data_IF_813100136853
#
_entry.id   IF_813100136853
#
_cell.length_a   1.000
_cell.length_b   1.000
_cell.length_c   1.000
_cell.angle_alpha   90.00
_cell.angle_beta   90.00
_cell.angle_gamma   90.00
#
_symmetry.space_group_name_H-M   'P 1'
#
loop_
_entity.id
_entity.type
_entity.pdbx_description
1 polymer ?
#
# COMPACT_ATOMS: atom_id res chain seq x y z
N UNK A 1 -28.04 -8.68 -33.71
CA UNK A 1 -27.51 -8.26 -32.67
C UNK A 1 -27.22 -9.46 -31.10
N UNK A 2 -25.94 -9.34 -31.49
CA UNK A 2 -25.58 -9.94 -29.77
C UNK A 2 -26.52 -9.11 -28.38
N UNK A 3 -27.15 -10.19 -27.44
CA UNK A 3 -27.55 -9.16 -27.05
C UNK A 3 -26.31 -8.63 -25.46
N UNK A 4 -26.32 -7.50 -25.15
CA UNK A 4 -25.40 -6.94 -24.07
C UNK A 4 -26.06 -7.18 -22.99
N UNK A 5 -25.68 -7.49 -21.51
CA UNK A 5 -25.47 -7.39 -20.11
C UNK A 5 -25.15 -6.31 -20.15
N UNK A 6 -25.30 -4.90 -19.09
CA UNK A 6 -24.56 -4.16 -18.22
C UNK A 6 -23.84 -5.20 -17.24
N UNK A 7 -22.50 -4.93 -16.84
CA UNK A 7 -21.75 -5.49 -16.10
C UNK A 7 -21.33 -4.01 -15.07
N UNK A 8 -20.89 -4.03 -13.73
CA UNK A 8 -20.06 -3.41 -13.20
C UNK A 8 -18.59 -3.89 -13.44
N UNK A 9 -17.89 -2.72 -13.57
CA UNK A 9 -16.06 -3.24 -13.85
C UNK A 9 -15.77 -1.87 -12.81
N UNK A 10 -14.34 -2.75 -11.95
CA UNK A 10 -13.60 -1.62 -11.44
C UNK A 10 -13.00 -0.67 -11.89
N UNK A 11 -12.52 0.58 -12.06
CA UNK A 11 -12.00 1.79 -12.43
C UNK A 11 -10.67 1.47 -12.70
N UNK A 12 -9.95 0.79 -11.66
CA UNK A 12 -8.80 0.58 -12.40
C UNK A 12 -8.12 -0.63 -13.50
N UNK A 13 -9.21 -1.51 -13.62
CA UNK A 13 -9.55 -2.33 -14.88
C UNK A 13 -10.31 -1.89 -15.92
N UNK A 14 -10.88 -0.97 -16.18
CA UNK A 14 -11.37 0.08 -17.17
C UNK A 14 -10.51 0.98 -17.32
N UNK A 15 -9.80 1.56 -16.78
CA UNK A 15 -8.41 2.38 -17.19
C UNK A 15 -7.61 1.59 -17.98
N UNK A 16 -6.88 0.26 -17.49
CA UNK A 16 -6.32 -0.66 -18.15
C UNK A 16 -6.62 -0.85 -19.53
N UNK A 17 -8.06 -1.44 -19.63
CA UNK A 17 -8.78 -1.90 -20.65
C UNK A 17 -9.03 -0.48 -21.89
N UNK A 18 -8.89 0.67 -21.70
CA UNK A 18 -8.92 1.95 -22.31
C UNK A 18 -7.49 1.98 -22.81
N UNK A 19 -6.25 1.59 -22.12
CA UNK A 19 -4.98 1.86 -22.69
C UNK A 19 -4.43 0.96 -23.52
N UNK A 20 -4.92 -0.66 -23.41
CA UNK A 20 -4.78 -1.58 -23.97
C UNK A 20 -5.57 -1.65 -25.03
N UNK A 21 -6.62 -1.13 -24.65
CA UNK A 21 -7.49 -1.53 -26.22
C UNK A 21 -7.08 0.04 -27.27
N UNK A 22 -6.85 1.24 -26.88
CA UNK A 22 -6.08 2.25 -28.07
C UNK A 22 -5.25 1.56 -28.72
N UNK A 23 -4.42 0.91 -28.46
CA UNK A 23 -3.10 -0.04 -29.41
C UNK A 23 -3.80 -1.08 -30.62
N UNK A 24 -5.14 -1.36 -30.09
CA UNK A 24 -5.67 -2.45 -30.98
C UNK A 24 -6.82 -1.81 -31.70
N UNK A 25 -7.37 -0.41 -31.75
CA UNK A 25 -8.01 0.01 -32.41
C UNK A 25 -9.31 -0.38 -31.80
N UNK A 26 -9.56 -1.18 -30.31
CA UNK A 26 -10.93 -1.42 -29.36
C UNK A 26 -11.19 -0.32 -28.65
N UNK A 27 -12.78 0.19 -27.93
CA UNK A 27 -12.89 0.77 -26.76
C UNK A 27 -12.89 -0.15 -25.29
N UNK A 28 -13.03 0.48 -24.44
CA UNK A 28 -12.09 -0.16 -23.25
C UNK A 28 -13.52 -1.44 -23.15
N UNK A 29 -14.85 -1.13 -23.49
CA UNK A 29 -15.60 -2.51 -23.14
C UNK A 29 -15.13 -3.65 -23.85
N UNK A 30 -15.12 -3.54 -25.23
CA UNK A 30 -14.67 -4.19 -25.94
C UNK A 30 -13.07 -5.26 -25.68
N UNK A 31 -12.43 -3.96 -25.22
CA UNK A 31 -11.13 -4.89 -24.88
C UNK A 31 -11.43 -5.93 -23.50
N UNK A 32 -12.62 -5.43 -22.93
CA UNK A 32 -12.48 -6.49 -21.43
C UNK A 32 -13.49 -7.69 -21.99
N UNK A 33 -14.13 -7.42 -22.60
CA UNK A 33 -14.79 -8.67 -23.48
C UNK A 33 -13.92 -9.42 -24.68
N UNK A 34 -12.58 -8.89 -24.91
CA UNK A 34 -11.40 -9.74 -25.41
C UNK A 34 -10.73 -10.41 -24.19
N UNK A 35 -10.32 -9.58 -23.50
CA UNK A 35 -9.52 -10.47 -22.40
C UNK A 35 -10.94 -11.40 -21.36
N UNK A 36 -11.67 -10.97 -21.02
CA UNK A 36 -12.97 -12.43 -20.56
C UNK A 36 -12.99 -13.68 -21.80
N UNK A 37 -13.08 -13.58 -22.99
CA UNK A 37 -13.20 -14.15 -24.07
C UNK A 37 -11.99 -15.35 -23.68
N UNK A 38 -10.68 -14.83 -23.91
CA UNK A 38 -9.55 -15.39 -23.89
C UNK A 38 -8.87 -16.12 -22.46
N UNK A 39 -9.51 -15.40 -21.16
CA UNK A 39 -9.13 -15.88 -19.96
C UNK A 39 -10.23 -17.69 -19.76
N UNK A 40 -11.61 -17.10 -20.37
CA UNK A 40 -12.20 -18.24 -19.73
C UNK A 40 -11.71 -19.18 -20.93
N UNK A 41 -11.51 -19.31 -21.81
CA UNK A 41 -10.75 -21.04 -22.83
C UNK A 41 -9.30 -20.96 -22.27
N UNK A 42 -8.13 -19.76 -21.54
CA UNK A 42 -7.74 -20.21 -21.02
C UNK A 42 -7.64 -21.00 -19.32
N UNK A 43 -8.41 -20.98 -19.07
CA UNK A 43 -9.18 -21.78 -17.81
C UNK A 43 -9.38 -22.70 -17.96
N UNK A 44 -10.50 -22.82 -19.08
CA UNK A 44 -11.03 -23.71 -19.80
C UNK A 44 -9.85 -25.09 -20.14
N UNK A 45 -8.86 -24.81 -20.12
CA UNK A 45 -7.38 -25.19 -21.26
C UNK A 45 -6.96 -26.32 -19.73
N UNK A 46 -6.25 -27.70 -20.65
CA UNK A 46 -5.33 -28.60 -19.24
C UNK A 46 -4.56 -27.85 -19.10
N UNK A 47 -3.99 -26.93 -20.12
CA UNK A 47 -2.77 -25.94 -20.17
C UNK A 47 -2.27 -25.08 -18.50
N UNK A 48 -3.49 -24.93 -17.38
CA UNK A 48 -3.24 -24.26 -16.49
C UNK A 48 -3.94 -25.48 -15.14
N UNK A 49 -2.84 -25.94 -14.13
CA UNK A 49 -3.08 -27.11 -13.43
C UNK A 49 -3.86 -25.92 -12.25
N UNK A 50 -4.88 -25.73 -11.97
CA UNK A 50 -6.46 -25.40 -10.96
C UNK A 50 -5.73 -25.66 -9.13
N UNK A 51 -5.26 -26.76 -9.74
CA UNK A 51 -4.85 -27.61 -8.32
C UNK A 51 -3.53 -26.71 -7.69
N UNK A 52 -2.58 -26.88 -8.32
CA UNK A 52 -1.10 -26.02 -7.81
C UNK A 52 -1.75 -24.43 -7.87
N UNK A 53 -2.39 -23.86 -8.36
CA UNK A 53 -2.85 -22.70 -8.23
C UNK A 53 -3.06 -22.55 -6.90
N UNK A 54 -4.12 -23.37 -6.60
CA UNK A 54 -4.47 -23.71 -5.32
C UNK A 54 -4.16 -24.15 -3.97
N UNK A 55 -3.01 -24.41 -4.09
CA UNK A 55 -1.86 -25.08 -3.23
C UNK A 55 -1.41 -23.86 -2.83
N UNK A 56 -0.54 -22.99 -4.00
CA UNK A 56 -0.08 -21.66 -3.52
C UNK A 56 -0.63 -21.07 -2.61
N UNK A 57 -2.08 -20.74 -3.32
CA UNK A 57 -3.03 -19.58 -2.86
C UNK A 57 -3.11 -20.18 -1.09
N UNK A 58 -3.15 -21.57 -1.00
CA UNK A 58 -3.13 -22.28 0.39
C UNK A 58 -1.92 -22.10 1.34
N UNK A 59 -0.65 -21.48 0.88
CA UNK A 59 0.14 -21.43 1.38
C UNK A 59 1.22 -22.63 1.33
N UNK A 60 0.44 -23.46 0.61
CA UNK A 60 1.07 -25.33 0.80
C UNK A 60 2.41 -25.36 -0.13
N UNK A 61 1.99 -24.67 -1.24
CA UNK A 61 3.20 -24.69 -2.76
C UNK A 61 3.70 -23.33 -3.02
N UNK A 62 5.37 -23.10 -2.91
CA UNK A 62 5.97 -21.92 -3.27
C UNK A 62 5.32 -21.35 -4.76
N UNK A 63 5.04 -20.43 -5.40
CA UNK A 63 4.65 -19.59 -5.99
C UNK A 63 6.17 -19.77 -6.85
N UNK A 64 7.42 -19.73 -6.57
CA UNK A 64 8.18 -19.78 -7.71
C UNK A 64 8.29 -20.98 -8.38
N UNK A 65 7.42 -21.99 -8.01
CA UNK A 65 7.51 -23.73 -8.78
C UNK A 65 6.10 -23.74 -9.76
N UNK A 66 5.84 -22.81 -10.35
CA UNK A 66 4.99 -22.74 -10.56
C UNK A 66 5.66 -22.19 -11.93
N UNK A 67 4.50 -22.39 -13.35
CA UNK A 67 4.71 -21.98 -14.93
C UNK A 67 4.28 -20.44 -14.83
N UNK A 68 5.09 -19.77 -15.64
CA UNK A 68 4.38 -18.26 -15.64
C UNK A 68 3.41 -17.75 -15.65
N UNK A 69 2.42 -18.50 -16.57
CA UNK A 69 0.88 -18.45 -16.73
C UNK A 69 0.26 -19.05 -15.58
N UNK A 70 0.38 -19.46 -14.96
CA UNK A 70 -0.29 -19.98 -13.65
C UNK A 70 0.48 -19.13 -12.16
N UNK A 71 1.48 -18.49 -12.22
CA UNK A 71 2.00 -17.43 -11.60
C UNK A 71 1.04 -16.36 -11.97
N UNK A 72 0.83 -15.94 -13.11
CA UNK A 72 0.03 -14.73 -13.40
C UNK A 72 -1.51 -14.89 -13.23
N UNK A 73 -2.08 -15.90 -12.98
CA UNK A 73 -3.37 -16.18 -12.34
C UNK A 73 -3.14 -16.36 -10.76
N UNK A 74 -2.26 -16.98 -10.03
CA UNK A 74 -1.75 -16.30 -8.64
C UNK A 74 -1.98 -15.56 -8.56
N UNK A 75 -1.16 -13.92 -9.16
CA UNK A 75 -1.05 -12.99 -8.78
C UNK A 75 -2.24 -11.82 -8.75
N UNK A 76 -3.24 -12.69 -10.19
CA UNK A 76 -4.39 -11.72 -10.20
C UNK A 76 -5.24 -12.05 -9.05
N UNK A 77 -5.11 -13.16 -8.32
CA UNK A 77 -6.33 -13.62 -6.78
C UNK A 77 -5.41 -13.00 -5.80
N UNK A 78 -4.56 -12.57 -5.82
CA UNK A 78 -3.57 -12.12 -4.56
C UNK A 78 -3.97 -10.81 -4.99
N UNK A 79 -4.14 -9.90 -5.65
CA UNK A 79 -4.48 -8.92 -6.20
C UNK A 79 -6.01 -8.08 -5.53
N UNK A 80 -6.75 -9.59 -6.00
CA UNK A 80 -8.57 -9.45 -5.39
C UNK A 80 -8.68 -9.76 -4.35
N UNK A 81 -7.91 -10.14 -3.95
CA UNK A 81 -8.48 -11.23 -2.51
C UNK A 81 -7.62 -10.05 -1.48
N UNK A 82 -6.30 -8.84 -1.75
CA UNK A 82 -5.67 -7.95 -1.12
C UNK A 82 -6.40 -6.68 -1.19
N UNK A 83 -7.24 -7.15 -2.35
CA UNK A 83 -8.11 -5.25 -2.34
C UNK A 83 -9.20 -5.56 -1.49
N UNK A 84 -10.22 -6.95 -1.00
CA UNK A 84 -11.13 -6.88 -0.67
C UNK A 84 -10.50 -7.54 1.20
N UNK A 85 -9.22 -7.94 1.30
CA UNK A 85 -9.06 -7.91 2.83
C UNK A 85 -8.89 -6.24 3.16
N UNK A 86 -8.12 -5.64 2.28
CA UNK A 86 -7.96 -3.94 2.55
C UNK A 86 -9.32 -2.91 2.48
N UNK A 87 -10.07 -3.93 2.21
CA UNK A 87 -11.83 -2.58 2.27
C UNK A 87 -12.51 -3.24 3.26
N UNK A 88 -12.24 -4.52 4.23
CA UNK A 88 -12.73 -4.90 5.16
C UNK A 88 -11.77 -4.62 6.67
N UNK A 89 -10.31 -3.89 6.45
CA UNK A 89 -9.28 -3.16 7.17
C UNK A 89 -10.17 -2.81 8.06
N UNK A 90 -10.40 -2.59 9.64
CA UNK A 90 -10.12 -1.69 10.67
C UNK A 90 -9.16 -1.39 11.81
N UNK A 91 -7.89 -1.04 11.54
CA UNK A 91 -6.96 -0.85 12.39
C UNK A 91 -7.50 0.13 13.39
N UNK A 92 -8.04 0.93 12.60
CA UNK A 92 -8.89 2.19 13.93
C UNK A 92 -9.38 1.54 15.05
N UNK A 93 -10.50 1.17 14.52
CA UNK A 93 -10.92 0.34 15.65
C UNK A 93 -10.31 -0.80 16.43
N UNK A 94 -9.18 -1.89 15.86
CA UNK A 94 -8.58 -2.60 16.33
C UNK A 94 -7.39 -1.93 17.53
N UNK A 95 -6.93 -0.79 17.07
CA UNK A 95 -5.69 0.09 18.04
C UNK A 95 -6.86 0.44 19.19
N UNK A 96 -8.54 1.02 18.38
CA UNK A 96 -8.46 1.36 20.13
C UNK A 96 -9.58 0.45 21.11
N UNK A 97 -10.14 -0.63 20.16
CA UNK A 97 -10.28 -2.07 21.15
C UNK A 97 -9.20 -2.34 22.00
N UNK A 98 -7.62 -2.03 21.71
CA UNK A 98 -6.65 -2.83 22.45
C UNK A 98 -6.42 -1.82 23.39
N UNK A 99 -6.76 -0.60 23.26
CA UNK A 99 -6.35 0.66 24.12
C UNK A 99 -5.09 0.94 23.72
N UNK A 100 -4.31 1.02 22.18
CA UNK A 100 -3.64 1.52 21.66
C UNK A 100 -3.55 2.89 21.11
N UNK A 101 -2.70 3.83 21.28
CA UNK A 101 -2.44 4.94 20.15
C UNK A 101 -1.77 4.25 18.83
N UNK A 102 -2.08 5.07 17.87
CA UNK A 102 -2.21 4.88 16.06
C UNK A 102 -1.51 6.27 15.92
N UNK A 103 -0.79 6.37 14.41
CA UNK A 103 -0.46 7.72 13.77
C UNK A 103 -0.86 7.13 12.66
N UNK A 104 -1.86 8.14 12.02
CA UNK A 104 -2.62 7.99 10.67
C UNK A 104 -2.54 9.24 9.94
N UNK A 105 -2.60 9.41 8.70
CA UNK A 105 -2.62 11.00 8.20
C UNK A 105 -4.57 11.46 7.88
N UNK A 106 -4.74 12.67 8.65
CA UNK A 106 -6.05 13.23 8.55
C UNK A 106 -6.44 13.91 6.93
N UNK A 107 -7.80 13.75 6.70
CA UNK A 107 -8.13 14.02 5.24
C UNK A 107 -7.19 14.95 4.84
N UNK A 108 -6.38 16.27 5.28
CA UNK A 108 -5.89 17.00 4.95
C UNK A 108 -4.46 16.53 4.63
N UNK A 109 -3.90 15.23 4.89
CA UNK A 109 -2.86 14.35 4.60
C UNK A 109 -1.71 14.84 5.87
N UNK A 110 -2.70 15.27 6.77
CA UNK A 110 -1.57 15.63 8.04
C UNK A 110 -1.19 14.79 9.03
N UNK A 111 0.08 14.49 9.92
CA UNK A 111 0.15 13.69 10.70
C UNK A 111 -0.64 13.79 12.01
N UNK A 112 -1.47 12.62 12.64
CA UNK A 112 -2.33 12.91 13.47
C UNK A 112 -2.13 11.72 14.56
N UNK A 113 -1.68 11.82 15.81
CA UNK A 113 -2.01 10.75 16.52
C UNK A 113 -3.50 10.53 17.17
N UNK A 114 -3.88 9.13 16.96
CA UNK A 114 -4.81 8.59 17.76
C UNK A 114 -4.92 8.11 18.81
N UNK A 115 -6.14 8.05 19.96
CA UNK A 115 -5.86 6.91 21.44
C UNK A 115 -7.33 6.24 20.90
N UNK A 116 -7.78 4.88 21.69
CA UNK A 116 -9.02 4.47 21.87
C UNK A 116 -9.82 5.28 22.72
N UNK A 117 -11.04 4.98 22.67
CA UNK A 117 -12.17 5.07 24.05
C UNK A 117 -11.80 4.38 25.09
N UNK A 118 -10.81 4.08 26.00
CA UNK A 118 -10.02 3.86 27.18
C UNK A 118 -9.59 4.83 27.69
N UNK A 119 -9.55 5.76 28.47
CA UNK A 119 -9.64 7.12 29.04
C UNK A 119 -8.74 8.14 28.01
N UNK A 120 -9.64 9.06 27.88
CA UNK A 120 -9.57 10.19 27.65
C UNK A 120 -8.63 10.46 29.10
N UNK A 121 -7.30 10.24 28.84
CA UNK A 121 -6.82 10.60 29.61
C UNK A 121 -6.77 11.76 30.00
N UNK A 122 -7.36 12.68 30.86
CA UNK A 122 -7.10 14.28 31.54
C UNK A 122 -6.26 14.88 31.03
N UNK A 123 -5.66 15.48 29.50
CA UNK A 123 -4.33 15.94 29.79
C UNK A 123 -4.53 17.44 29.99
N UNK A 124 -4.68 17.44 30.83
CA UNK A 124 -4.25 19.32 31.43
C UNK A 124 -3.71 20.17 30.51
N UNK A 125 -3.85 21.17 30.48
CA UNK A 125 -3.84 22.60 29.48
C UNK A 125 -2.29 22.71 30.35
N UNK A 126 -1.24 22.64 30.22
CA UNK A 126 0.02 23.40 31.48
C UNK A 126 -0.36 24.99 30.59
N UNK A 127 -0.53 26.03 31.71
CA UNK A 127 -0.20 27.24 31.74
C UNK A 127 1.23 27.90 31.32
N UNK A 128 0.98 28.43 30.02
CA UNK A 128 2.33 29.25 29.73
C UNK A 128 2.51 29.94 30.39
N UNK A 129 3.72 29.84 31.19
CA UNK A 129 4.42 30.82 32.40
C UNK A 129 6.02 31.19 31.44
N UNK A 130 5.51 32.78 30.67
CA UNK A 130 6.60 33.35 30.06
C UNK A 130 7.63 33.23 31.07
N UNK A 131 9.09 33.08 30.09
CA UNK A 131 10.29 32.97 30.54
C UNK A 131 10.74 34.72 30.46
N UNK A 132 10.94 35.03 30.77
CA UNK A 132 11.71 36.49 31.19
C UNK A 132 13.11 36.50 30.41
N UNK A 133 13.27 37.41 29.35
CA UNK A 133 14.67 37.04 28.87
C UNK A 133 15.47 38.05 29.97
N UNK A 134 16.66 37.18 30.58
CA UNK A 134 17.52 37.78 30.91
C UNK A 134 18.86 38.04 30.22
N UNK A 135 19.32 39.33 30.18
CA UNK A 135 20.27 39.91 29.12
C UNK A 135 21.99 38.61 29.54
N UNK A 136 22.73 38.03 29.05
CA UNK A 136 23.91 38.29 29.20
C UNK A 136 25.14 39.21 28.38
N UNK A 137 25.82 39.16 29.23
CA UNK A 137 26.98 40.23 28.37
C UNK A 137 28.17 39.46 27.85
N UNK A 138 28.26 40.29 26.70
CA UNK A 138 29.24 39.44 25.52
C UNK A 138 30.65 38.92 26.49
N UNK A 139 31.56 38.11 26.46
CA UNK A 139 32.72 37.70 26.59
C UNK A 139 33.33 37.18 24.91
N UNK A 140 34.05 37.73 24.68
CA UNK A 140 34.63 37.29 23.27
C UNK A 140 36.21 36.51 23.44
N UNK A 141 36.40 36.05 22.37
CA UNK A 141 37.91 35.38 22.11
C UNK A 141 38.48 33.90 22.99
N UNK A 142 38.97 32.55 22.54
CA UNK A 142 40.18 32.93 21.83
C UNK A 142 39.76 31.85 20.84
N UNK A 143 39.66 31.41 19.66
CA UNK A 143 40.44 29.89 18.48
C UNK A 143 41.52 30.22 18.63
N UNK A 144 42.74 29.22 18.55
CA UNK A 144 43.89 28.80 18.16
C UNK A 144 43.79 27.02 17.74
N UNK A 145 43.17 27.23 16.41
CA UNK A 145 43.97 26.02 15.40
C UNK A 145 45.05 25.00 15.96
N UNK A 146 44.32 23.76 15.96
CA UNK A 146 45.08 22.75 15.10
C UNK A 146 45.31 21.88 14.15
N UNK A 147 46.36 22.12 13.48
CA UNK A 147 46.93 21.77 12.21
C UNK A 147 47.50 20.16 12.22
N UNK A 148 46.86 19.41 11.32
CA UNK A 148 46.83 18.34 10.73
C UNK A 148 48.65 18.17 10.47
N UNK A 149 49.00 17.11 10.61
CA UNK A 149 49.95 16.04 9.87
C UNK A 149 49.65 14.28 9.66
N UNK A 150 49.47 13.86 8.64
CA UNK A 150 49.51 12.64 8.24
C UNK A 150 51.15 12.23 8.28
N UNK A 151 51.67 11.17 8.72
CA UNK A 151 52.39 10.32 7.97
C UNK A 151 52.52 8.47 8.66
N UNK A 152 53.15 8.01 7.66
CA UNK A 152 52.74 6.73 7.03
C UNK A 152 53.81 5.85 8.17
N UNK A 153 53.73 4.61 7.86
CA UNK A 153 54.48 3.68 7.47
C UNK A 153 55.48 2.56 8.79
N UNK A 154 54.97 1.68 9.10
CA UNK A 154 55.85 0.43 10.41
C UNK A 154 55.08 -0.96 9.92
#
# INVERSE_FOLDING_TARGET
MATTSPARIDDELYASAKLAGSVQSRSASQQVAHWARIGREIEASSSISHKEIAAVLAGSRSYDSLDPKEQAVVRAEWSARMDEARAELDLAEDFARAGRTWVELDERGRIVERSGPAESRAAKKPAATKPAVAKRPASGATAKTGKSKVRAAG
#
